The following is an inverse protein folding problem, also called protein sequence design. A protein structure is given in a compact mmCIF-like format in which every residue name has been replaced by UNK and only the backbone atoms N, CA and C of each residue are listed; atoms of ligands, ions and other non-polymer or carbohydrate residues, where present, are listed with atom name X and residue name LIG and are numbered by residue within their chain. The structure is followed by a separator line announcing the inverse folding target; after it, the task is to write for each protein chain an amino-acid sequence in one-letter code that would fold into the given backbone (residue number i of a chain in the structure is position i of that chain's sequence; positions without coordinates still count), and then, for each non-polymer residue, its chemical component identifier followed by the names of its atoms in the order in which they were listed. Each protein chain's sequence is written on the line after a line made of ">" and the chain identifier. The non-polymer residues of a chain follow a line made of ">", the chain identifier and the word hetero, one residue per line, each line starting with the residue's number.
data_IF_056473991288
#
_entry.id   IF_056473991288
#
_cell.length_a   1.000
_cell.length_b   1.000
_cell.length_c   1.000
_cell.angle_alpha   90.00
_cell.angle_beta   90.00
_cell.angle_gamma   90.00
#
_symmetry.space_group_name_H-M   'P 1'
#
loop_
_entity.id
_entity.type
_entity.pdbx_description
1 polymer ?
#
# COMPACT_ATOMS: atom_id res chain seq x y z
N UNK A 1 -9.85 0.02 -19.57
CA UNK A 1 -8.58 0.89 -19.73
C UNK A 1 -7.40 0.31 -18.74
N UNK A 2 -6.42 0.15 -19.79
CA UNK A 2 -5.02 -0.22 -19.14
C UNK A 2 -4.70 0.55 -17.87
N UNK A 3 -5.14 0.14 -16.83
CA UNK A 3 -4.10 0.70 -15.48
C UNK A 3 -2.72 0.92 -15.97
N UNK A 4 -1.54 1.38 -16.20
CA UNK A 4 -0.15 1.13 -16.40
C UNK A 4 0.30 1.03 -14.62
N UNK A 5 0.47 -0.19 -14.13
CA UNK A 5 0.83 -0.39 -13.02
C UNK A 5 2.26 0.53 -13.02
N UNK A 6 2.13 1.57 -11.33
CA UNK A 6 3.34 2.08 -11.48
C UNK A 6 4.45 1.20 -11.04
N UNK A 7 5.75 1.60 -12.11
CA UNK A 7 6.83 0.20 -11.42
C UNK A 7 7.65 0.61 -10.22
N UNK A 8 7.85 -0.27 -9.43
CA UNK A 8 8.63 -0.14 -7.93
C UNK A 8 9.00 0.63 -8.14
N UNK A 9 10.05 1.63 -8.96
CA UNK A 9 10.71 2.74 -9.09
C UNK A 9 10.31 4.20 -8.35
N UNK A 10 8.76 4.67 -8.35
CA UNK A 10 8.64 5.76 -8.06
C UNK A 10 8.11 5.72 -6.78
N UNK A 11 7.94 4.83 -6.01
CA UNK A 11 8.10 4.30 -4.76
C UNK A 11 9.21 4.67 -3.59
N UNK A 12 8.99 5.74 -3.23
CA UNK A 12 9.95 6.25 -2.08
C UNK A 12 10.55 5.06 -1.37
N UNK A 13 12.35 5.38 -0.98
CA UNK A 13 12.48 4.64 0.16
C UNK A 13 12.58 4.74 1.58
N UNK A 14 12.09 5.97 1.82
CA UNK A 14 12.04 6.30 2.84
C UNK A 14 10.66 7.68 3.69
N UNK A 15 10.07 7.76 3.76
CA UNK A 15 8.98 9.10 4.09
C UNK A 15 7.06 8.60 4.06
N UNK A 16 6.88 9.86 3.49
CA UNK A 16 5.24 9.26 4.03
C UNK A 16 4.56 9.33 2.76
N UNK A 17 3.93 7.84 2.38
CA UNK A 17 3.22 7.82 1.27
C UNK A 17 1.69 7.88 1.53
N UNK A 18 0.57 8.28 0.47
CA UNK A 18 -0.69 7.99 0.75
C UNK A 18 -1.27 6.63 0.63
N UNK A 19 -2.29 6.81 0.86
CA UNK A 19 -3.18 5.83 0.75
C UNK A 19 -3.28 5.07 -0.87
N UNK A 20 -3.35 6.02 -1.68
CA UNK A 20 -3.68 5.67 -3.31
C UNK A 20 -1.84 5.44 -3.62
N UNK A 21 -0.96 5.92 -2.97
CA UNK A 21 0.41 5.59 -3.58
C UNK A 21 0.47 3.76 -3.03
N UNK A 22 0.04 3.56 -2.15
CA UNK A 22 -0.23 2.24 -0.95
C UNK A 22 -0.68 1.45 -2.04
N UNK A 23 -1.41 1.62 -2.20
CA UNK A 23 -2.74 1.08 -3.20
C UNK A 23 -2.01 0.15 -4.70
N UNK A 24 -1.46 1.83 -5.06
CA UNK A 24 -0.49 1.50 -6.80
C UNK A 24 0.37 0.31 -6.58
N UNK A 25 0.77 0.98 -5.56
CA UNK A 25 2.34 -0.22 -5.23
C UNK A 25 1.82 -1.60 -4.90
N UNK A 26 0.89 -1.88 -4.04
CA UNK A 26 0.35 -3.09 -3.66
C UNK A 26 -0.17 -3.83 -4.71
N UNK A 27 -0.21 -2.97 -6.10
CA UNK A 27 -1.51 -3.54 -7.18
C UNK A 27 -3.16 -3.69 -6.39
N UNK A 28 -3.77 -3.25 -5.35
CA UNK A 28 -4.82 -2.98 -4.64
C UNK A 28 -5.26 -1.91 -4.91
N UNK A 29 -6.98 -2.04 -4.83
CA UNK A 29 -8.10 -1.23 -4.76
C UNK A 29 -8.09 -0.81 -3.45
N UNK A 30 -7.87 0.72 -3.50
CA UNK A 30 -8.05 1.03 -1.92
C UNK A 30 -8.97 1.01 -0.90
N UNK A 31 -10.14 0.77 -1.61
CA UNK A 31 -10.80 -0.34 -0.20
C UNK A 31 -10.48 -1.12 0.59
N UNK A 32 -9.47 -2.47 -0.57
CA UNK A 32 -8.87 -3.24 -0.02
C UNK A 32 -7.61 -2.75 1.17
N UNK A 33 -7.01 -1.72 0.87
CA UNK A 33 -5.89 -0.93 1.75
C UNK A 33 -6.42 -0.53 3.13
N UNK A 34 -7.56 0.09 2.71
CA UNK A 34 -8.61 0.67 3.73
C UNK A 34 -8.92 -0.82 5.06
N UNK A 35 -9.93 -1.82 4.43
CA UNK A 35 -9.90 -3.14 5.05
C UNK A 35 -9.05 -3.59 5.70
N UNK A 36 -7.54 -3.70 5.49
CA UNK A 36 -6.18 -4.17 5.70
C UNK A 36 -5.44 -3.09 6.97
N UNK A 37 -6.20 -2.10 6.70
CA UNK A 37 -5.62 -1.05 7.82
C UNK A 37 -6.08 -1.23 8.89
N UNK A 38 -7.02 -2.09 9.36
CA UNK A 38 -7.69 -2.45 10.63
C UNK A 38 -6.93 -3.79 11.09
N UNK A 39 -6.41 -4.72 10.35
CA UNK A 39 -5.26 -5.23 10.28
C UNK A 39 -4.27 -4.88 11.28
N UNK A 40 -3.93 -5.76 12.01
CA UNK A 40 -2.76 -5.42 12.81
C UNK A 40 -1.10 -5.71 12.16
N UNK A 41 -1.11 -6.58 11.20
CA UNK A 41 -0.30 -7.05 10.18
C UNK A 41 -0.33 -6.06 8.93
N UNK A 42 -1.05 -5.40 8.81
CA UNK A 42 -0.75 -3.91 7.91
C UNK A 42 -0.02 -2.95 8.83
N UNK A 43 0.48 -1.90 7.30
CA UNK A 43 1.62 -0.79 7.99
C UNK A 43 0.54 0.42 8.72
N UNK A 44 1.15 0.58 10.13
CA UNK A 44 -0.06 1.49 10.40
C UNK A 44 0.15 3.18 9.80
N UNK A 45 -1.18 3.93 9.77
CA UNK A 45 -1.13 5.25 9.13
C UNK A 45 -0.57 6.14 10.24
N UNK A 46 0.03 7.17 9.47
CA UNK A 46 0.70 8.08 10.62
C UNK A 46 0.11 9.23 10.20
N UNK A 47 -0.70 10.18 11.50
CA UNK A 47 -1.68 10.93 11.23
C UNK A 47 -0.65 12.53 11.16
N UNK A 48 -0.36 12.79 9.86
CA UNK A 48 0.46 14.25 10.06
C UNK A 48 -0.29 15.30 9.98
N UNK A 49 -1.90 15.06 9.83
CA UNK A 49 -2.76 16.48 10.56
C UNK A 49 -4.29 15.57 10.72
N UNK A 50 -5.05 16.73 11.10
CA UNK A 50 -6.28 16.71 11.19
C UNK A 50 -7.28 15.90 10.28
N UNK A 51 -6.75 16.09 8.97
CA UNK A 51 -7.19 15.17 8.23
C UNK A 51 -6.28 14.40 6.83
N UNK A 52 -4.62 14.23 7.71
CA UNK A 52 -3.94 14.21 6.42
C UNK A 52 -3.22 12.81 7.67
N UNK A 53 -3.91 11.44 6.10
CA UNK A 53 -3.12 10.66 6.59
C UNK A 53 -2.33 10.11 5.69
N UNK A 54 -0.82 9.64 6.37
CA UNK A 54 0.26 8.81 5.68
C UNK A 54 0.71 7.61 5.46
N UNK A 55 1.26 6.76 5.41
CA UNK A 55 2.27 5.64 5.48
C UNK A 55 3.13 5.95 5.52
N UNK A 56 4.49 5.11 6.12
CA UNK A 56 5.86 4.82 6.22
C UNK A 56 6.14 3.80 5.28
N UNK A 57 6.68 4.56 3.65
CA UNK A 57 7.01 3.40 3.18
C UNK A 57 8.11 2.31 2.79
N UNK A 58 8.73 2.79 4.32
CA UNK A 58 9.44 2.09 4.37
C UNK A 58 8.83 0.60 5.06
N UNK A 59 7.55 0.76 5.76
CA UNK A 59 7.21 -0.28 6.73
C UNK A 59 6.22 -0.65 5.25
N UNK A 60 5.57 -0.07 4.54
CA UNK A 60 4.77 -0.68 3.19
C UNK A 60 5.49 -1.91 3.19
N UNK A 61 7.13 -1.66 2.39
CA UNK A 61 7.93 -2.52 1.58
C UNK A 61 8.00 -3.65 2.23
N UNK A 62 8.29 -3.32 3.79
CA UNK A 62 8.73 -4.95 4.84
C UNK A 62 7.23 -5.26 4.34
N UNK A 63 6.25 -4.92 4.74
CA UNK A 63 5.30 -5.22 4.42
C UNK A 63 4.51 -6.15 3.08
N UNK A 64 4.81 -5.96 1.64
CA UNK A 64 4.68 -6.38 0.78
C UNK A 64 5.62 -7.72 0.69
N UNK A 65 7.38 -7.52 1.11
CA UNK A 65 8.32 -8.73 1.44
C UNK A 65 7.37 -9.52 1.83
N UNK A 66 6.96 -9.16 3.01
CA UNK A 66 6.29 -10.39 4.15
C UNK A 66 5.09 -10.84 3.32
N UNK A 67 4.31 -10.13 2.64
CA UNK A 67 3.11 -10.41 2.27
C UNK A 67 3.04 -11.53 0.67
N UNK A 68 4.44 -11.05 -0.07
CA UNK A 68 4.86 -11.55 -1.49
C UNK A 68 5.32 -13.31 -0.77
N UNK A 69 5.56 -13.55 0.15
CA UNK A 69 5.94 -14.96 0.56
C UNK A 69 5.41 -15.62 1.01
N UNK A 70 3.50 -15.18 1.20
CA UNK A 70 2.38 -15.75 0.89
C UNK A 70 0.99 -15.86 0.72
N UNK A 71 1.20 -14.58 -0.62
CA UNK A 71 0.16 -13.69 -1.40
C UNK A 71 0.06 -13.98 -2.59
N UNK A 72 -0.63 -14.81 -3.44
CA UNK A 72 -0.67 -15.03 -5.20
C UNK A 72 -1.55 -13.80 -5.51
N UNK A 73 -0.79 -12.78 -5.69
CA UNK A 73 -2.15 -11.48 -6.36
C UNK A 73 -2.77 -11.82 -7.21
N UNK A 74 -3.44 -12.83 -7.75
CA UNK A 74 -4.59 -13.70 -8.66
C UNK A 74 -6.40 -13.53 -8.36
N UNK A 75 -6.91 -12.56 -8.03
CA UNK A 75 -7.97 -12.05 -8.09
C UNK A 75 -8.66 -10.55 -7.66
N UNK A 76 -8.57 -9.59 -8.48
CA UNK A 76 -9.80 -8.59 -8.04
C UNK A 76 -9.75 -8.08 -9.73
N UNK A 77 -10.32 -8.58 -10.42
CA UNK A 77 -10.27 -7.99 -12.08
C UNK A 77 -11.93 -7.39 -12.19
N UNK A 78 -12.39 -6.56 -12.01
CA UNK A 78 -13.61 -5.85 -12.67
C UNK A 78 -13.82 -4.50 -13.24
#
# INVERSE_FOLDING_TARGET
>A
MITSQPTHLDFPLSGNVRIRQVAQFLAMSESTVHRRMKDPCFPQPVRLSSRLVVFDAAEVRRWQERSKAGYSPLRDER
#
